data_IF_023351763531
#
_entry.id   IF_023351763531
#
_cell.length_a   1.000
_cell.length_b   1.000
_cell.length_c   1.000
_cell.angle_alpha   90.00
_cell.angle_beta   90.00
_cell.angle_gamma   90.00
#
_symmetry.space_group_name_H-M   'P 1'
#
loop_
_entity.id
_entity.type
_entity.pdbx_description
1 polymer ?
#
# COMPACT_ATOMS: atom_id res chain seq x y z
N UNK A 1 -8.91 -3.39 17.91
CA UNK A 1 -9.00 -2.06 17.57
C UNK A 1 -10.30 -2.01 16.52
N UNK A 2 -11.67 -1.38 16.86
CA UNK A 2 -12.28 -1.00 16.26
C UNK A 2 -12.47 -0.12 14.50
N UNK A 3 -13.10 -1.83 13.74
CA UNK A 3 -13.20 -1.98 12.10
C UNK A 3 -13.21 -0.23 11.59
N UNK A 4 -14.36 0.36 11.96
CA UNK A 4 -14.40 1.68 11.61
C UNK A 4 -12.77 2.38 11.57
N UNK A 5 -12.34 2.62 12.88
CA UNK A 5 -10.75 3.16 12.94
C UNK A 5 -9.76 2.32 12.33
N UNK A 6 -9.77 1.15 12.56
CA UNK A 6 -8.55 0.26 11.45
C UNK A 6 -8.12 0.66 9.95
N UNK A 7 -10.11 0.23 9.29
CA UNK A 7 -9.99 1.24 7.60
C UNK A 7 -9.60 2.08 7.77
N UNK A 8 -10.04 3.22 8.49
CA UNK A 8 -8.92 4.68 8.48
C UNK A 8 -8.09 5.00 8.32
N UNK A 9 -7.52 4.40 9.38
CA UNK A 9 -5.62 4.33 9.02
C UNK A 9 -5.15 3.37 8.32
N UNK A 10 -6.02 2.41 7.90
CA UNK A 10 -4.97 1.67 6.59
C UNK A 10 -5.94 2.89 5.24
N UNK A 11 -6.63 3.37 5.42
CA UNK A 11 -6.93 4.56 4.25
C UNK A 11 -5.73 5.54 4.06
N UNK A 12 -5.80 6.66 5.36
CA UNK A 12 -4.36 7.36 5.38
C UNK A 12 -3.35 7.32 4.61
N UNK A 13 -2.98 5.46 5.46
CA UNK A 13 -1.27 4.96 5.51
C UNK A 13 -1.28 4.87 3.65
N UNK A 14 -2.42 4.16 3.19
CA UNK A 14 -2.78 3.86 1.74
C UNK A 14 -2.82 5.38 0.65
N UNK A 15 -2.97 6.58 0.97
CA UNK A 15 -3.32 7.53 0.42
C UNK A 15 -1.66 7.76 0.73
N UNK A 16 -0.95 8.09 1.74
CA UNK A 16 0.44 8.49 2.10
C UNK A 16 1.36 7.66 0.86
N UNK A 17 1.16 5.94 1.22
CA UNK A 17 1.82 5.01 0.57
C UNK A 17 1.76 5.70 -1.31
N UNK A 18 0.31 5.68 -1.69
CA UNK A 18 0.42 6.08 -3.51
C UNK A 18 0.77 7.58 -3.50
N UNK A 19 0.61 8.45 -3.36
CA UNK A 19 1.42 9.80 -2.82
C UNK A 19 2.97 9.68 -2.94
N UNK A 20 3.80 9.10 -1.93
CA UNK A 20 5.03 8.65 -2.04
C UNK A 20 5.42 8.10 -3.35
N UNK A 21 4.79 7.29 -3.53
CA UNK A 21 5.39 6.20 -5.00
C UNK A 21 5.01 7.40 -6.45
N UNK A 22 4.03 8.38 -6.45
CA UNK A 22 4.04 9.30 -7.35
C UNK A 22 5.72 9.92 -7.37
N UNK A 23 5.58 10.59 -6.35
CA UNK A 23 6.26 11.81 -5.80
C UNK A 23 7.99 11.47 -6.07
N UNK A 24 8.21 9.88 -4.97
CA UNK A 24 9.17 9.15 -5.77
C UNK A 24 9.56 9.13 -6.82
N UNK A 25 9.26 8.58 -7.73
CA UNK A 25 8.85 8.39 -8.98
C UNK A 25 9.21 9.86 -9.97
N UNK A 26 8.64 10.53 -9.26
CA UNK A 26 9.06 11.79 -10.33
C UNK A 26 10.50 11.87 -9.84
N UNK A 27 11.02 12.13 -8.83
CA UNK A 27 12.34 12.17 -8.37
C UNK A 27 13.07 11.68 -9.32
N UNK A 28 13.22 10.33 -9.21
CA UNK A 28 13.58 9.13 -9.70
C UNK A 28 13.57 9.66 -11.20
N UNK A 29 12.85 9.68 -12.02
CA UNK A 29 12.70 9.94 -13.26
C UNK A 29 13.56 11.36 -13.77
N UNK A 30 13.78 12.62 -12.80
CA UNK A 30 14.99 13.28 -13.01
C UNK A 30 15.80 13.29 -13.62
N UNK A 31 16.77 12.18 -12.70
CA UNK A 31 17.76 11.45 -13.59
C UNK A 31 17.98 10.14 -13.79
N UNK A 32 16.21 10.00 -14.27
CA UNK A 32 16.71 8.63 -14.46
C UNK A 32 15.99 8.55 -15.74
N UNK A 33 15.30 9.29 -16.38
CA UNK A 33 14.44 9.41 -17.72
C UNK A 33 15.53 9.07 -18.81
N UNK A 34 16.37 9.55 -18.92
CA UNK A 34 17.12 8.80 -20.32
C UNK A 34 17.44 6.97 -20.15
N UNK A 35 17.55 6.32 -18.98
CA UNK A 35 17.55 5.32 -18.71
C UNK A 35 15.98 4.75 -19.47
N UNK A 36 15.03 5.62 -19.25
CA UNK A 36 13.68 4.59 -20.14
C UNK A 36 13.72 5.38 -21.54
N UNK A 37 14.12 6.36 -21.43
CA UNK A 37 13.76 7.31 -23.31
C UNK A 37 14.91 6.46 -24.15
N UNK A 38 15.60 5.83 -23.82
CA UNK A 38 16.67 5.13 -25.25
C UNK A 38 15.94 3.57 -25.17
N UNK A 39 14.88 3.09 -24.22
CA UNK A 39 14.10 2.20 -24.55
C UNK A 39 13.25 2.41 -25.54
N UNK A 40 12.03 1.33 -25.63
CA UNK A 40 10.93 1.59 -26.43
C UNK A 40 9.97 2.47 -26.30
N UNK A 41 9.33 2.98 -27.83
CA UNK A 41 8.23 4.09 -27.43
C UNK A 41 7.07 4.16 -26.38
N UNK A 42 6.81 2.83 -26.62
CA UNK A 42 5.75 2.67 -25.30
C UNK A 42 5.84 2.66 -24.40
N UNK A 43 7.38 2.22 -23.60
CA UNK A 43 7.55 3.36 -22.60
C UNK A 43 7.06 4.53 -21.75
N UNK A 44 6.98 5.62 -22.99
CA UNK A 44 6.77 6.81 -22.41
C UNK A 44 5.04 7.21 -22.34
N UNK A 45 3.99 6.20 -22.70
CA UNK A 45 3.06 6.50 -23.04
C UNK A 45 2.79 5.42 -21.85
N UNK A 46 3.38 4.52 -21.21
CA UNK A 46 3.13 3.63 -20.19
C UNK A 46 3.53 4.65 -18.90
N UNK A 47 4.44 5.16 -18.68
CA UNK A 47 4.65 6.46 -18.07
C UNK A 47 3.70 7.40 -17.42
N UNK A 48 2.90 7.95 -19.06
CA UNK A 48 1.88 8.98 -18.86
C UNK A 48 0.56 8.78 -18.18
N UNK A 49 0.26 7.53 -18.69
CA UNK A 49 -1.09 6.56 -18.15
C UNK A 49 -0.71 6.17 -16.77
N UNK A 50 0.46 5.65 -16.32
CA UNK A 50 0.57 5.45 -14.91
C UNK A 50 0.23 6.51 -13.82
N UNK A 51 0.80 7.84 -14.50
CA UNK A 51 0.26 9.13 -13.67
C UNK A 51 -0.80 9.66 -13.53
N UNK A 52 -1.75 9.41 -15.07
CA UNK A 52 -2.98 9.66 -15.03
C UNK A 52 -3.40 8.52 -13.95
N UNK A 53 -3.54 7.71 -14.05
CA UNK A 53 -4.27 6.33 -12.93
C UNK A 53 -4.09 6.52 -11.48
N UNK A 54 -2.52 7.13 -11.17
CA UNK A 54 -2.56 7.04 -9.87
C UNK A 54 -2.80 8.46 -9.15
N UNK A 55 -2.95 9.50 -10.36
CA UNK A 55 -4.06 10.76 -9.59
C UNK A 55 -5.67 10.79 -9.44
N UNK A 56 -6.02 9.85 -10.44
CA UNK A 56 -7.16 9.25 -10.32
C UNK A 56 -7.84 8.76 -8.70
N UNK A 57 -6.90 7.37 -8.84
CA UNK A 57 -7.04 6.63 -7.30
C UNK A 57 -6.41 7.20 -6.24
N UNK A 58 -5.70 8.61 -6.36
CA UNK A 58 -5.22 9.23 -4.99
C UNK A 58 -6.44 10.21 -4.72
N UNK A 59 -7.23 10.83 -5.95
CA UNK A 59 -8.62 11.66 -5.92
C UNK A 59 -9.20 11.02 -5.27
N UNK A 60 -10.10 9.67 -5.45
CA UNK A 60 -11.08 8.65 -5.60
C UNK A 60 -10.88 8.66 -3.69
N UNK A 61 -9.46 7.70 -3.39
CA UNK A 61 -9.40 7.40 -2.22
C UNK A 61 -9.44 8.87 -1.00
N UNK A 62 -9.47 10.33 -1.37
CA UNK A 62 -9.29 11.32 -0.86
C UNK A 62 -10.78 11.60 -0.76
N UNK A 63 -11.31 11.59 -2.04
CA UNK A 63 -12.76 11.52 -2.01
C UNK A 63 -14.20 10.57 -0.80
N UNK A 64 -13.56 9.40 -1.04
CA UNK A 64 -14.13 8.39 0.19
C UNK A 64 -13.50 8.74 1.57
N UNK A 65 -11.98 9.07 1.88
CA UNK A 65 -11.87 9.45 3.16
C UNK A 65 -12.59 11.01 3.39
N UNK A 66 -12.81 11.92 2.66
CA UNK A 66 -13.75 12.97 3.45
C UNK A 66 -15.34 13.05 2.89
N UNK A 67 -15.55 12.34 2.27
CA UNK A 67 -17.10 12.37 1.86
C UNK A 67 -17.87 11.35 2.40
N UNK A 68 -18.24 11.54 3.62
CA UNK A 68 -19.31 10.65 4.20
C UNK A 68 -20.31 10.23 3.65
N UNK A 69 -21.14 10.99 2.81
CA UNK A 69 -22.16 10.87 2.20
C UNK A 69 -21.62 10.02 0.98
N UNK A 70 -20.92 10.59 0.03
CA UNK A 70 -20.35 9.28 -1.04
C UNK A 70 -19.89 7.93 -0.29
N UNK A 71 -19.39 8.12 0.69
CA UNK A 71 -18.82 6.31 1.25
C UNK A 71 -20.35 5.99 1.83
N UNK A 72 -20.86 6.72 2.52
CA UNK A 72 -22.57 5.78 2.50
C UNK A 72 -23.29 5.49 1.51
N UNK A 73 -23.41 6.51 0.27
CA UNK A 73 -24.28 6.24 -1.06
C UNK A 73 -23.11 4.68 -1.69
N UNK A 74 -22.13 5.01 -1.81
CA UNK A 74 -20.95 3.76 -2.72
C UNK A 74 -21.15 2.42 -1.25
N UNK A 75 -21.21 2.38 0.18
CA UNK A 75 -21.36 1.09 0.74
C UNK A 75 -22.63 0.68 0.46
N UNK A 76 -23.90 1.59 0.45
CA UNK A 76 -24.99 1.13 0.30
C UNK A 76 -25.72 0.45 -1.21
N UNK A 77 -25.07 1.24 -2.21
CA UNK A 77 -25.51 0.44 -3.62
C UNK A 77 -24.35 -0.57 -3.38
N UNK A 78 -23.07 -1.15 -3.02
CA UNK A 78 -22.33 -2.43 -2.79
C UNK A 78 -22.88 -3.37 -1.73
N UNK A 79 -24.18 -3.06 -1.09
CA UNK A 79 -25.29 -3.93 0.22
C UNK A 79 -26.44 -4.29 -0.99
N UNK A 80 -26.61 -3.74 -1.77
CA UNK A 80 -27.74 -4.49 -2.54
C UNK A 80 -27.47 -5.92 -3.44
N UNK A 81 -26.45 -6.28 -3.56
CA UNK A 81 -26.56 -8.03 -4.03
C UNK A 81 -26.56 -8.77 -2.59
N UNK A 82 -26.21 -8.10 -1.54
CA UNK A 82 -26.52 -8.88 -0.27
C UNK A 82 -28.16 -9.06 -0.06
N UNK A 83 -29.04 -8.45 -0.53
CA UNK A 83 -30.87 -8.41 -0.38
C UNK A 83 -31.02 -9.94 -1.15
N UNK A 84 -30.40 -10.40 -2.08
CA UNK A 84 -30.36 -11.48 -2.48
C UNK A 84 -30.24 -12.88 -1.77
N UNK A 85 -29.53 -12.80 -0.81
CA UNK A 85 -29.43 -13.55 -0.35
C UNK A 85 -29.30 -13.89 1.67
N UNK A 86 -29.71 -12.42 1.94
CA UNK A 86 -30.05 -12.36 3.25
C UNK A 86 -31.80 -11.66 3.72
N UNK A 87 -32.00 -12.58 4.82
CA UNK A 87 -33.05 -12.10 5.38
C UNK A 87 -33.02 -10.40 5.64
N UNK A 88 -34.37 -9.73 5.13
CA UNK A 88 -34.88 -8.11 5.00
C UNK A 88 -33.89 -7.60 6.97
N UNK A 89 -34.29 -8.27 7.75
CA UNK A 89 -33.72 -7.52 9.24
C UNK A 89 -32.57 -7.91 9.27
N UNK A 90 -31.88 -9.23 8.96
CA UNK A 90 -30.36 -8.74 8.98
C UNK A 90 -29.49 -7.85 7.56
N UNK A 91 -30.69 -7.48 6.63
CA UNK A 91 -29.89 -6.44 6.31
C UNK A 91 -29.53 -4.84 6.31
N UNK A 92 -30.65 -5.58 7.22
CA UNK A 92 -31.13 -3.80 8.26
C UNK A 92 -30.38 -3.78 9.29
N UNK A 93 -30.16 -4.31 10.12
CA UNK A 93 -29.10 -4.44 11.08
C UNK A 93 -27.82 -4.05 10.63
N UNK A 94 -27.60 -4.70 9.36
CA UNK A 94 -25.85 -4.76 8.88
C UNK A 94 -25.90 -3.21 7.97
N UNK A 95 -26.66 -2.62 7.70
CA UNK A 95 -26.73 -1.46 7.20
C UNK A 95 -26.67 -0.13 8.51
N UNK A 96 -27.16 0.08 9.79
CA UNK A 96 -26.70 0.11 10.90
C UNK A 96 -25.76 0.50 11.44
N UNK A 97 -24.94 -1.33 11.07
CA UNK A 97 -23.76 -1.33 12.08
C UNK A 97 -22.86 -0.28 11.26
N UNK A 98 -22.95 -0.85 9.64
CA UNK A 98 -21.44 -0.17 8.83
C UNK A 98 -21.72 1.30 8.77
N UNK A 99 -23.22 2.19 8.97
CA UNK A 99 -23.62 3.46 9.11
C UNK A 99 -22.61 3.98 10.38
N UNK A 100 -22.66 3.08 11.72
CA UNK A 100 -22.20 4.04 12.79
C UNK A 100 -20.51 3.49 12.44
N UNK A 101 -20.20 2.27 11.73
CA UNK A 101 -18.51 2.21 11.09
C UNK A 101 -17.97 3.28 9.88
N UNK A 102 -19.07 3.82 9.33
CA UNK A 102 -18.28 5.09 8.62
C UNK A 102 -18.27 6.17 9.29
N UNK A 103 -19.17 6.43 10.10
CA UNK A 103 -19.01 7.47 10.87
C UNK A 103 -17.46 7.88 11.78
N UNK A 104 -17.50 6.37 12.23
CA UNK A 104 -16.46 6.35 12.82
C UNK A 104 -14.87 6.16 12.46
N UNK A 105 -15.00 5.67 11.08
CA UNK A 105 -14.11 6.29 9.73
C UNK A 105 -13.79 7.78 9.55
N UNK A 106 -14.93 8.29 9.85
CA UNK A 106 -14.81 9.42 9.05
C UNK A 106 -14.01 10.62 10.19
N UNK A 107 -14.49 10.32 11.70
CA UNK A 107 -14.06 11.03 12.79
C UNK A 107 -12.48 10.81 12.94
N UNK A 108 -12.29 9.64 12.49
CA UNK A 108 -10.69 8.73 13.04
C UNK A 108 -10.00 9.77 11.47
N UNK A 109 -10.48 9.52 10.46
CA UNK A 109 -9.44 9.72 9.41
C UNK A 109 -9.22 11.02 9.33
N UNK A 110 -10.41 12.26 9.78
CA UNK A 110 -10.22 13.82 9.66
C UNK A 110 -9.14 14.03 10.71
N UNK A 111 -9.39 13.17 12.51
CA UNK A 111 -8.31 13.47 13.02
C UNK A 111 -6.69 13.03 12.84
N UNK A 112 -6.47 11.59 12.18
CA UNK A 112 -5.05 11.71 11.75
C UNK A 112 -4.78 12.48 10.67
N UNK A 113 -5.88 13.54 9.78
CA UNK A 113 -5.37 14.46 8.84
C UNK A 113 -5.22 15.88 9.22
N UNK A 114 -6.03 16.02 10.58
CA UNK A 114 -5.19 17.20 11.15
C UNK A 114 -3.92 16.98 11.78
N UNK A 115 -3.54 15.95 12.19
CA UNK A 115 -1.93 15.68 12.63
C UNK A 115 -1.01 16.01 10.92
N UNK A 116 -0.63 17.31 10.93
CA UNK A 116 0.22 17.50 9.85
C UNK A 116 2.04 16.41 10.18
N UNK A 117 2.09 16.98 11.75
CA UNK A 117 3.52 15.98 12.09
C UNK A 117 3.33 14.64 12.06
N UNK A 118 2.49 13.83 12.45
CA UNK A 118 2.20 12.39 11.93
C UNK A 118 2.65 12.27 10.44
N UNK A 119 1.64 13.08 9.82
CA UNK A 119 2.20 12.96 8.03
C UNK A 119 3.01 13.01 7.36
N UNK A 120 3.77 14.11 8.26
CA UNK A 120 4.81 14.02 7.42
C UNK A 120 6.24 13.32 8.19
N UNK A 121 6.00 12.76 9.15
CA UNK A 121 6.92 11.33 9.79
C UNK A 121 6.28 10.24 8.33
N UNK A 122 4.96 9.79 8.78
CA UNK A 122 4.92 8.76 7.68
C UNK A 122 5.39 9.03 6.09
N UNK A 123 5.22 9.68 6.03
CA UNK A 123 5.88 10.19 4.06
C UNK A 123 7.57 9.84 4.22
N UNK A 124 7.83 10.25 5.29
CA UNK A 124 9.83 10.08 5.44
C UNK A 124 9.62 9.02 5.70
N UNK A 125 9.14 8.12 6.53
CA UNK A 125 9.57 6.52 6.55
C UNK A 125 9.43 5.87 5.52
N UNK A 126 7.87 5.92 4.98
CA UNK A 126 7.47 5.82 3.40
C UNK A 126 8.70 5.98 2.20
N UNK A 127 9.43 7.46 1.97
CA UNK A 127 10.15 7.13 1.38
C UNK A 127 11.51 6.63 1.61
N UNK A 128 11.72 6.79 2.64
CA UNK A 128 12.80 5.60 3.34
C UNK A 128 12.97 4.62 2.80
N UNK A 129 11.67 3.52 3.02
CA UNK A 129 10.93 2.13 2.56
C UNK A 129 11.23 2.17 1.44
N UNK A 130 10.55 2.68 0.19
CA UNK A 130 10.34 2.95 -0.88
C UNK A 130 11.99 2.62 -1.76
N UNK A 131 13.14 3.63 -1.04
CA UNK A 131 14.34 3.64 -1.78
C UNK A 131 15.29 2.47 -1.44
N UNK A 132 14.99 1.61 -0.65
CA UNK A 132 15.45 0.66 -0.19
C UNK A 132 14.86 -0.54 -0.79
N UNK A 133 13.24 -0.56 -1.00
CA UNK A 133 12.55 -1.50 -1.70
C UNK A 133 12.65 -1.35 -3.42
N UNK A 134 13.04 -0.13 -4.02
CA UNK A 134 13.64 -0.06 -5.16
C UNK A 134 15.11 -0.71 -5.27
N UNK A 135 15.91 -0.60 -5.25
CA UNK A 135 16.96 -0.83 -4.46
C UNK A 135 17.36 -2.65 -4.94
N UNK A 136 16.51 -2.96 -4.36
CA UNK A 136 16.20 -4.78 -4.26
C UNK A 136 16.68 -5.61 -5.22
N UNK A 137 16.10 -5.59 -6.93
CA UNK A 137 16.77 -6.05 -8.43
C UNK A 137 18.08 -5.69 -8.15
N UNK A 138 18.45 -4.29 -8.18
CA UNK A 138 20.11 -4.26 -7.90
C UNK A 138 20.94 -5.02 -6.98
N UNK A 139 20.63 -5.68 -6.18
CA UNK A 139 21.50 -6.43 -4.94
C UNK A 139 20.92 -7.99 -5.71
N UNK A 140 19.79 -8.46 -6.38
CA UNK A 140 19.41 -9.45 -6.59
C UNK A 140 20.22 -9.58 -8.15
N UNK A 141 20.39 -8.72 -9.28
CA UNK A 141 21.30 -8.65 -9.79
C UNK A 141 22.97 -9.03 -9.77
N UNK A 142 23.27 -8.38 -8.95
CA UNK A 142 25.04 -8.72 -8.02
C UNK A 142 24.79 -9.99 -7.75
N UNK A 143 23.90 -10.30 -7.26
CA UNK A 143 23.71 -11.72 -6.57
C UNK A 143 24.30 -12.94 -7.70
N UNK A 144 23.45 -12.71 -9.03
CA UNK A 144 23.59 -13.73 -9.74
C UNK A 144 24.54 -13.48 -11.00
N UNK A 145 25.81 -12.38 -10.51
CA UNK A 145 26.63 -11.78 -11.23
C UNK A 145 26.45 -11.55 -12.33
N UNK A 146 25.54 -10.32 -12.17
CA UNK A 146 25.16 -9.39 -13.87
C UNK A 146 25.77 -8.45 -12.95
N UNK A 147 27.57 -7.97 -13.93
CA UNK A 147 27.48 -6.56 -13.44
C UNK A 147 27.82 -5.88 -15.03
N UNK A 148 27.25 -4.40 -14.51
CA UNK A 148 27.40 -3.33 -15.89
C UNK A 148 25.87 -2.83 -15.56
N UNK A 149 24.85 -2.99 -15.05
CA UNK A 149 24.05 -2.48 -14.31
C UNK A 149 24.16 -1.54 -13.05
N UNK A 150 24.38 0.07 -13.40
CA UNK A 150 24.58 0.85 -12.07
C UNK A 150 22.76 0.53 -11.15
N UNK A 151 22.85 0.94 -9.53
CA UNK A 151 22.47 0.61 -9.11
C UNK A 151 21.35 1.75 -8.83
N UNK A 152 21.63 3.35 -9.59
CA UNK A 152 20.45 4.33 -9.96
C UNK A 152 19.50 3.73 -11.05
N UNK A 153 20.33 3.27 -12.34
CA UNK A 153 19.44 2.28 -13.21
C UNK A 153 18.48 1.41 -12.64
N UNK A 154 18.99 0.79 -12.18
CA UNK A 154 18.15 -0.57 -11.56
C UNK A 154 16.76 -0.03 -10.64
N UNK A 155 17.37 0.90 -9.47
CA UNK A 155 15.90 1.83 -9.11
C UNK A 155 15.19 2.37 -9.63
N UNK A 156 15.70 2.85 -11.30
CA UNK A 156 14.59 3.86 -12.30
C UNK A 156 14.16 2.56 -12.68
N UNK A 157 14.53 1.33 -13.37
CA UNK A 157 13.51 0.55 -13.80
C UNK A 157 12.56 -0.35 -12.72
N UNK A 158 12.97 -0.61 -11.65
CA UNK A 158 12.33 -1.00 -10.74
C UNK A 158 11.23 0.22 -10.01
N UNK A 159 11.22 1.05 -9.86
CA UNK A 159 10.46 1.99 -9.25
C UNK A 159 9.52 2.33 -11.19
N UNK A 160 9.41 2.36 -12.04
CA UNK A 160 8.83 2.31 -13.17
C UNK A 160 7.99 0.99 -13.29
N UNK A 161 8.27 -0.30 -12.99
CA UNK A 161 7.69 -1.80 -12.60
C UNK A 161 6.56 -1.90 -11.94
N UNK A 162 7.05 -0.97 -10.50
CA UNK A 162 6.26 -0.63 -10.00
C UNK A 162 4.88 0.39 -9.68
N UNK A 163 4.99 1.26 -10.49
CA UNK A 163 4.33 2.32 -10.96
C UNK A 163 3.31 1.46 -12.06
N UNK A 164 4.11 0.78 -12.56
CA UNK A 164 3.08 0.28 -13.35
C UNK A 164 1.94 -1.11 -12.80
N UNK A 165 2.80 -1.63 -12.04
CA UNK A 165 2.05 -2.97 -11.53
C UNK A 165 1.34 -1.99 -10.60
N UNK A 166 0.84 -1.15 -9.72
CA UNK A 166 -0.10 -0.97 -9.26
C UNK A 166 -1.49 -0.04 -10.47
N UNK A 167 -1.07 -0.23 -11.25
CA UNK A 167 -2.17 0.18 -12.52
C UNK A 167 -3.31 -1.00 -12.60
N UNK A 168 -2.16 -2.00 -12.92
CA UNK A 168 -3.23 -3.66 -12.60
C UNK A 168 -4.06 -3.93 -11.84
N UNK A 169 -5.51 -4.03 -12.08
CA UNK A 169 -6.30 -4.49 -11.04
C UNK A 169 -6.22 -5.89 -10.56
N UNK A 170 -5.04 -6.46 -10.55
CA UNK A 170 -4.53 -7.98 -10.27
C UNK A 170 -3.77 -7.37 -8.64
N UNK A 171 -4.78 -8.74 -8.03
CA UNK A 171 -3.49 -9.41 -6.88
C UNK A 171 -2.17 -9.17 -6.88
N UNK A 172 -1.63 -8.27 -6.42
CA UNK A 172 0.34 -8.12 -6.23
C UNK A 172 0.55 -7.59 -7.74
N UNK A 173 -0.47 -6.85 -8.57
CA UNK A 173 0.02 -6.29 -9.58
C UNK A 173 0.97 -7.86 -10.51
N UNK A 174 0.29 -8.69 -10.45
CA UNK A 174 0.63 -10.02 -11.45
C UNK A 174 0.29 -9.74 -12.81
N UNK A 175 1.33 -9.99 -13.34
CA UNK A 175 1.45 -10.53 -15.08
C UNK A 175 2.06 -8.70 -15.21
N UNK A 176 1.09 -7.85 -14.74
CA UNK A 176 1.90 -6.11 -14.88
C UNK A 176 3.42 -6.16 -14.36
N UNK A 177 3.39 -6.23 -13.41
CA UNK A 177 5.18 -6.27 -12.76
C UNK A 177 6.07 -7.25 -13.64
N UNK A 178 5.38 -9.05 -13.84
CA UNK A 178 6.22 -9.34 -14.33
C UNK A 178 7.30 -9.05 -16.11
N UNK A 179 5.77 -8.52 -16.95
CA UNK A 179 5.70 -7.93 -17.90
C UNK A 179 6.70 -6.82 -18.01
N UNK A 180 6.58 -5.81 -17.22
CA UNK A 180 7.55 -4.61 -17.40
C UNK A 180 8.74 -4.68 -16.68
N UNK A 181 8.76 -5.74 -15.99
CA UNK A 181 10.39 -6.37 -15.57
C UNK A 181 10.97 -7.26 -16.32
N UNK A 182 10.60 -7.94 -17.40
CA UNK A 182 10.98 -8.63 -18.65
C UNK A 182 11.48 -7.83 -19.44
N UNK A 183 10.26 -6.40 -19.65
CA UNK A 183 10.32 -5.63 -21.10
C UNK A 183 11.65 -4.73 -20.54
N UNK A 184 11.79 -4.26 -19.57
CA UNK A 184 12.72 -3.42 -19.13
C UNK A 184 13.96 -4.49 -18.53
N UNK A 185 14.28 -5.54 -18.07
CA UNK A 185 15.42 -6.17 -17.91
C UNK A 185 15.81 -6.90 -18.54
N UNK A 186 14.96 -7.44 -19.72
CA UNK A 186 15.65 -8.39 -20.93
C UNK A 186 15.82 -8.10 -22.03
N UNK A 187 15.58 -6.53 -22.14
CA UNK A 187 16.96 -6.02 -22.84
C UNK A 187 17.95 -5.81 -22.31
N UNK A 188 18.84 -5.93 -21.37
CA UNK A 188 20.05 -6.45 -20.84
C UNK A 188 20.30 -7.32 -20.42
N UNK A 189 19.70 -8.40 -20.26
CA UNK A 189 19.59 -9.87 -19.41
C UNK A 189 19.62 -10.66 -20.44
N UNK A 190 20.36 -12.01 -20.59
CA UNK A 190 20.35 -12.86 -21.23
C UNK A 190 19.04 -13.91 -20.65
N UNK A 191 18.20 -14.87 -21.30
CA UNK A 191 17.06 -15.31 -20.97
C UNK A 191 17.11 -15.91 -19.22
N UNK A 192 18.11 -16.98 -19.15
CA UNK A 192 18.20 -17.72 -18.22
C UNK A 192 18.31 -16.41 -16.38
N UNK A 193 19.38 -15.53 -17.20
CA UNK A 193 19.93 -14.88 -16.11
C UNK A 193 18.30 -13.67 -15.70
N UNK A 194 17.39 -13.44 -16.46
CA UNK A 194 16.33 -12.52 -16.52
C UNK A 194 15.33 -13.54 -15.64
N UNK A 195 15.28 -14.63 -15.99
CA UNK A 195 14.02 -15.66 -15.43
C UNK A 195 14.46 -15.54 -13.96
N UNK A 196 15.88 -16.33 -13.51
CA UNK A 196 16.48 -16.09 -12.08
C UNK A 196 16.08 -14.39 -11.46
N UNK A 197 16.58 -13.98 -11.85
CA UNK A 197 16.55 -12.55 -11.29
C UNK A 197 15.09 -11.82 -11.11
N UNK A 198 13.93 -12.24 -12.08
CA UNK A 198 12.42 -12.42 -12.14
C UNK A 198 12.04 -13.19 -10.36
N UNK A 199 12.30 -14.53 -10.61
CA UNK A 199 11.89 -15.17 -9.59
C UNK A 199 12.18 -14.54 -8.30
N UNK A 200 13.49 -14.45 -8.00
CA UNK A 200 14.30 -14.17 -6.79
C UNK A 200 13.50 -12.70 -6.39
N UNK A 201 13.49 -11.73 -6.99
CA UNK A 201 12.43 -10.75 -7.13
C UNK A 201 11.64 -10.87 -6.51
N UNK A 202 10.60 -11.54 -7.22
CA UNK A 202 9.29 -12.36 -6.74
C UNK A 202 9.20 -13.16 -5.06
N UNK A 203 9.97 -13.36 -5.27
CA UNK A 203 10.18 -14.55 -3.54
C UNK A 203 10.80 -13.44 -2.29
N UNK A 204 11.58 -12.29 -2.52
CA UNK A 204 12.12 -11.61 -1.69
C UNK A 204 10.58 -10.01 -1.87
N UNK A 205 10.47 -10.17 -2.52
CA UNK A 205 8.99 -8.89 -2.43
C UNK A 205 7.98 -9.31 -2.26
N UNK A 206 7.13 -10.40 -2.71
CA UNK A 206 5.96 -10.79 -2.83
C UNK A 206 5.55 -12.04 -2.03
N UNK A 207 6.49 -13.02 -2.52
CA UNK A 207 5.90 -14.23 -1.28
C UNK A 207 6.72 -14.01 0.18
N UNK A 208 7.79 -13.81 0.62
CA UNK A 208 8.21 -13.03 1.98
C UNK A 208 7.46 -12.80 2.09
N UNK A 209 6.60 -11.35 1.77
CA UNK A 209 5.89 -10.80 3.28
C UNK A 209 4.36 -11.30 3.26
N UNK A 210 3.97 -12.43 2.66
CA UNK A 210 3.15 -13.48 2.83
C UNK A 210 3.23 -14.24 4.19
N UNK A 211 4.86 -14.94 3.53
CA UNK A 211 5.05 -15.56 4.79
C UNK A 211 5.21 -14.88 6.12
N UNK A 212 5.93 -14.12 6.30
CA UNK A 212 6.12 -13.40 7.64
C UNK A 212 4.77 -12.86 8.20
N UNK A 213 4.07 -12.37 7.27
CA UNK A 213 2.48 -11.72 7.55
C UNK A 213 1.59 -12.95 8.10
N UNK A 214 1.80 -14.37 7.43
CA UNK A 214 1.01 -15.24 8.73
C UNK A 214 1.66 -15.50 9.35
N UNK A 215 3.05 -15.96 9.28
CA UNK A 215 3.87 -16.40 10.59
C UNK A 215 3.40 -14.85 11.61
N UNK A 216 3.43 -13.81 11.33
CA UNK A 216 2.68 -12.74 12.38
C UNK A 216 1.51 -13.06 13.03
N UNK A 217 0.39 -13.47 12.38
CA UNK A 217 -0.52 -14.20 12.38
C UNK A 217 -0.70 -15.08 13.50
N UNK A 218 -0.01 -16.25 13.46
CA UNK A 218 0.11 -17.31 14.45
C UNK A 218 0.61 -16.95 15.82
N UNK A 219 1.61 -15.81 16.15
CA UNK A 219 2.06 -15.20 16.92
C UNK A 219 0.49 -14.61 17.97
N UNK A 220 0.48 -15.83 18.88
CA UNK A 220 -0.97 -15.34 20.13
C UNK A 220 -0.73 -13.99 19.69
N UNK A 221 -1.15 -12.66 20.14
CA UNK A 221 -1.59 -11.51 20.59
C UNK A 221 -1.36 -11.62 22.57
N UNK A 222 -0.12 -11.60 22.68
CA UNK A 222 0.25 -11.70 24.10
C UNK A 222 0.39 -10.29 24.51
N UNK A 223 -0.19 -8.98 24.08
CA UNK A 223 -0.09 -7.51 24.40
C UNK A 223 -1.65 -7.54 25.39
N UNK A 224 -2.51 -8.10 24.36
CA UNK A 224 -4.08 -7.93 24.86
C UNK A 224 -4.28 -8.35 26.48
N UNK A 225 -3.47 -9.79 26.74
CA UNK A 225 -3.47 -10.04 27.40
C UNK A 225 -3.23 -9.75 29.24
N UNK A 226 -2.16 -8.54 28.96
CA UNK A 226 -1.34 -8.00 29.94
C UNK A 226 -2.09 -6.60 30.21
N UNK A 227 -2.96 -5.69 29.34
CA UNK A 227 -3.59 -4.86 28.77
C UNK A 227 -5.16 -4.63 29.54
N UNK A 228 -5.49 -5.33 29.93
CA UNK A 228 -7.24 -5.76 30.09
C UNK A 228 -7.29 -5.84 32.01
N UNK A 229 -5.76 -6.38 32.44
CA UNK A 229 -6.04 -6.76 34.10
C UNK A 229 -5.75 -5.45 34.23
N UNK A 230 -4.63 -4.88 33.30
CA UNK A 230 -3.87 -3.02 34.13
C UNK A 230 -5.79 -1.55 34.40
N UNK A 231 -5.79 -2.23 32.76
CA UNK A 231 -6.89 -0.91 33.36
C UNK A 231 -8.14 -1.11 33.98
N UNK A 232 -8.64 -2.61 34.45
CA UNK A 232 -9.36 -3.07 35.38
C UNK A 232 -8.87 -2.65 36.69
N UNK A 233 -7.61 -3.00 36.99
CA UNK A 233 -6.92 -2.78 38.14
C UNK A 233 -7.14 -0.87 38.19
N UNK A 234 -6.77 0.09 37.66
CA UNK A 234 -6.57 1.41 37.84
C UNK A 234 -8.57 1.87 37.80
N UNK A 235 -9.14 1.00 36.97
CA UNK A 235 -10.51 1.72 37.17
C UNK A 235 -11.43 1.55 38.34
N UNK A 236 -10.50 0.20 39.77
CA UNK A 236 -10.92 -0.45 40.89
C UNK A 236 -10.65 0.44 41.45
N UNK A 237 -8.80 1.27 41.68
CA UNK A 237 -8.82 2.01 42.62
C UNK A 237 -9.39 3.38 42.81
N UNK A 238 -9.66 3.75 44.12
CA UNK A 238 -10.23 4.85 44.70
C UNK A 238 -9.60 5.99 44.38
N UNK A 239 -9.94 7.13 44.12
CA UNK A 239 -9.46 8.32 43.42
C UNK A 239 -8.42 8.74 44.37
N UNK A 240 -8.14 8.40 45.91
CA UNK A 240 -7.24 8.78 46.15
C UNK A 240 -5.33 8.53 46.09
N UNK A 241 -5.07 7.62 45.55
CA UNK A 241 -4.17 6.76 44.88
C UNK A 241 -3.54 7.07 43.48
N UNK A 242 -3.98 8.33 42.63
CA UNK A 242 -3.30 8.75 41.34
C UNK A 242 -2.11 9.38 41.94
N UNK A 243 -1.06 8.65 41.52
CA UNK A 243 0.52 9.84 41.32
C UNK A 243 0.57 10.98 40.35
N UNK A 244 0.70 11.84 40.96
CA UNK A 244 0.71 13.26 40.46
C UNK A 244 1.58 13.23 38.90
#
# INVERSE_FOLDING_TARGET
>A
MDAGRGSSVLLVKFIIYQAMVVLNFLVILIFGIHYLMTGVTQLKFLVLLGFGVHVIVIAALILVGRSQKFTTKLVHVLLIPTRLFMKKEKVSNLRNTLDEKIITFHEESSRIGKDWKLIVRCCFYTTLQLWIYFSIPFFILQAIGVTGIGLYMAITYHAFIIMFATVMPTPGGAGGAEYTFTLLFGMLLGPAKLLMALVLWRIITYYSCIVFGAGALLIKDTASKKIKPRIKALAKAPAKNIPQ
#
